data_IF_091687173927
#
_entry.id   IF_091687173927
#
_cell.length_a   1.000
_cell.length_b   1.000
_cell.length_c   1.000
_cell.angle_alpha   90.00
_cell.angle_beta   90.00
_cell.angle_gamma   90.00
#
_symmetry.space_group_name_H-M   'P 1'
#
loop_
_entity.id
_entity.type
_entity.pdbx_description
1 polymer ?
#
# COMPACT_ATOMS: atom_id res chain seq x y z
N UNK A 1 18.77 -16.59 6.90
CA UNK A 1 17.96 -17.35 5.68
C UNK A 1 17.49 -16.63 4.56
N UNK A 2 18.01 -16.36 3.37
CA UNK A 2 17.47 -15.86 2.46
C UNK A 2 16.96 -16.78 1.30
N UNK A 3 15.56 -16.31 0.53
CA UNK A 3 15.09 -17.44 -0.34
C UNK A 3 15.38 -16.39 -1.66
N UNK A 4 16.11 -16.69 -2.58
CA UNK A 4 16.56 -16.49 -3.87
C UNK A 4 15.65 -16.10 -4.46
N UNK A 5 15.19 -15.12 -5.01
CA UNK A 5 13.66 -14.72 -5.48
C UNK A 5 13.87 -13.76 -6.69
N UNK A 6 13.42 -14.17 -7.80
CA UNK A 6 13.88 -13.27 -9.01
C UNK A 6 13.07 -11.82 -8.90
N UNK A 7 14.49 -11.30 -9.84
CA UNK A 7 14.71 -9.62 -9.31
C UNK A 7 13.25 -8.99 -9.88
N UNK A 8 12.39 -9.42 -10.97
CA UNK A 8 11.53 -8.72 -11.24
C UNK A 8 10.42 -8.93 -10.31
N UNK A 9 10.22 -9.67 -9.82
CA UNK A 9 9.24 -10.53 -8.54
C UNK A 9 9.37 -9.00 -7.31
N UNK A 10 11.03 -9.35 -6.86
CA UNK A 10 11.15 -8.46 -6.04
C UNK A 10 11.04 -7.48 -6.27
N UNK A 11 11.55 -6.52 -7.35
CA UNK A 11 10.70 -4.76 -8.09
C UNK A 11 9.20 -4.65 -7.76
N UNK A 12 8.53 -5.57 -8.60
CA UNK A 12 7.10 -5.50 -8.22
C UNK A 12 6.71 -5.69 -6.85
N UNK A 13 6.78 -6.74 -6.03
CA UNK A 13 6.67 -6.79 -4.85
C UNK A 13 7.01 -4.93 -3.65
N UNK A 14 8.09 -4.31 -4.39
CA UNK A 14 8.48 -3.41 -3.48
C UNK A 14 8.22 -2.05 -3.71
N UNK A 15 7.79 -2.08 -5.59
CA UNK A 15 6.81 -1.01 -5.69
C UNK A 15 5.69 -0.69 -5.53
N UNK A 16 4.70 -2.11 -5.32
CA UNK A 16 3.68 -2.31 -4.87
C UNK A 16 3.60 -1.65 -3.50
N UNK A 17 4.48 -2.25 -2.63
CA UNK A 17 4.42 -1.95 -1.07
C UNK A 17 4.84 -0.62 -0.68
N UNK A 18 5.57 0.25 -1.96
CA UNK A 18 5.71 1.75 -1.58
C UNK A 18 4.23 2.54 -1.75
N UNK A 19 3.93 2.36 -3.28
CA UNK A 19 2.86 3.20 -4.09
C UNK A 19 1.68 2.75 -3.47
N UNK A 20 1.39 2.89 -2.07
CA UNK A 20 0.31 2.68 -1.52
C UNK A 20 -0.92 3.81 -1.19
N UNK A 21 -1.77 3.95 -0.08
CA UNK A 21 -2.82 5.27 -0.16
C UNK A 21 -1.91 6.00 0.17
N UNK A 22 -1.02 5.98 1.05
CA UNK A 22 -0.05 7.06 1.57
C UNK A 22 0.85 8.13 0.26
N UNK A 23 1.27 7.74 -0.33
CA UNK A 23 1.95 8.77 -1.81
C UNK A 23 0.86 9.33 -2.64
N UNK A 24 -0.41 8.40 -2.74
CA UNK A 24 -1.25 9.11 -3.36
C UNK A 24 -2.18 10.21 -2.38
N UNK A 25 -2.82 10.02 -1.43
CA UNK A 25 -3.47 10.79 -0.49
C UNK A 25 -2.76 11.87 -0.10
N UNK A 26 -1.60 11.89 0.15
CA UNK A 26 0.03 12.80 0.93
C UNK A 26 -0.49 13.89 0.07
N UNK A 27 0.17 13.63 -1.52
CA UNK A 27 0.08 14.73 -2.16
C UNK A 27 -0.91 15.64 -2.70
N UNK A 28 -2.30 14.47 -2.95
CA UNK A 28 -3.67 15.38 -2.21
C UNK A 28 -4.20 16.61 -0.93
N UNK A 29 -3.42 15.94 -0.13
CA UNK A 29 -3.35 16.97 1.38
C UNK A 29 -2.45 17.81 0.83
N UNK A 30 -1.69 17.63 0.95
CA UNK A 30 -0.06 18.63 1.01
C UNK A 30 -0.50 19.37 -0.10
N UNK A 31 -1.25 19.53 -0.91
CA UNK A 31 -1.72 20.77 -1.78
C UNK A 31 -2.42 21.96 -1.29
N UNK A 32 -3.35 21.44 0.03
CA UNK A 32 -3.69 22.67 1.14
C UNK A 32 -2.86 23.44 1.26
N UNK A 33 -1.27 23.35 1.18
CA UNK A 33 -0.53 24.49 1.97
C UNK A 33 0.34 25.07 0.38
N UNK A 34 -0.76 24.78 -0.94
CA UNK A 34 -0.45 25.01 -1.76
C UNK A 34 1.08 24.22 -2.96
N UNK A 35 0.78 24.49 -4.09
CA UNK A 35 1.65 23.74 -5.15
C UNK A 35 3.30 23.75 -4.59
N UNK A 36 3.62 24.75 -4.57
CA UNK A 36 5.13 25.15 -4.42
C UNK A 36 5.80 24.43 -3.17
N UNK A 37 5.34 24.74 -2.25
CA UNK A 37 5.73 23.97 -0.75
C UNK A 37 6.09 22.81 -1.15
N UNK A 38 4.56 22.06 -1.72
CA UNK A 38 4.51 20.57 -1.93
C UNK A 38 5.69 20.54 -2.93
N UNK A 39 5.71 20.94 -4.32
CA UNK A 39 6.66 20.73 -4.69
C UNK A 39 7.86 20.21 -4.69
N UNK A 40 8.57 21.56 -3.62
CA UNK A 40 9.86 21.52 -2.50
C UNK A 40 9.96 20.10 -2.20
N UNK A 41 8.91 19.80 -1.44
CA UNK A 41 9.21 18.90 -0.66
C UNK A 41 9.07 17.64 -0.98
N UNK A 42 8.68 17.22 -2.33
CA UNK A 42 8.46 16.22 -3.09
C UNK A 42 9.66 16.08 -3.38
N UNK A 43 10.53 16.87 -4.49
CA UNK A 43 11.74 16.92 -5.03
C UNK A 43 12.95 16.97 -3.30
N UNK A 44 13.00 17.67 -3.26
CA UNK A 44 14.02 17.86 -2.51
C UNK A 44 14.12 16.69 -1.14
N UNK A 45 13.06 16.75 -0.51
CA UNK A 45 12.45 15.58 0.63
C UNK A 45 12.73 14.38 0.19
N UNK A 46 11.85 13.78 -0.65
CA UNK A 46 12.37 12.89 -2.03
C UNK A 46 13.58 12.22 -2.27
N UNK A 47 14.34 13.48 -2.34
CA UNK A 47 16.12 12.76 -2.66
C UNK A 47 16.63 12.94 -1.16
N UNK A 48 16.62 14.00 -0.76
CA UNK A 48 17.50 14.13 0.77
C UNK A 48 17.21 13.34 1.90
N UNK A 49 15.69 13.00 2.10
CA UNK A 49 14.59 12.13 3.33
C UNK A 49 14.70 11.01 2.35
N UNK A 50 14.38 10.94 1.72
CA UNK A 50 13.87 9.33 1.00
C UNK A 50 14.74 8.44 0.67
N UNK A 51 15.24 8.84 -0.65
CA UNK A 51 16.39 8.05 -1.71
C UNK A 51 17.84 7.87 -0.73
N UNK A 52 18.35 9.47 0.55
CA UNK A 52 19.75 9.06 1.45
C UNK A 52 19.20 8.33 1.98
N UNK A 53 18.26 8.00 2.79
CA UNK A 53 17.57 7.16 4.04
C UNK A 53 17.31 5.93 3.33
N UNK A 54 16.71 5.29 2.72
CA UNK A 54 16.67 4.06 2.00
C UNK A 54 17.67 3.67 1.27
N UNK A 55 18.73 4.28 0.22
CA UNK A 55 19.98 3.87 0.30
C UNK A 55 20.59 3.45 1.56
N UNK A 56 20.48 3.98 2.19
CA UNK A 56 21.60 3.49 3.68
C UNK A 56 21.02 3.17 4.38
N UNK A 57 19.66 2.44 4.79
CA UNK A 57 19.08 1.30 5.38
C UNK A 57 19.43 -0.08 4.20
N UNK A 58 19.17 0.12 2.88
CA UNK A 58 19.83 -1.22 2.05
C UNK A 58 20.98 -1.46 2.00
N UNK A 59 21.83 -0.37 2.01
CA UNK A 59 23.39 -0.73 1.97
C UNK A 59 24.06 -1.13 3.40
N UNK A 60 23.79 -0.61 4.52
CA UNK A 60 23.63 -1.27 5.39
C UNK A 60 23.27 -3.08 5.60
N UNK A 61 21.79 -2.94 5.28
CA UNK A 61 21.52 -4.46 5.36
C UNK A 61 22.47 -5.36 4.68
N UNK A 62 22.64 -5.56 3.07
CA UNK A 62 23.37 -5.92 2.10
C UNK A 62 24.85 -6.21 3.05
N UNK A 63 25.81 -5.45 3.56
CA UNK A 63 26.84 -5.04 4.05
C UNK A 63 26.75 -5.95 5.61
N UNK A 64 25.77 -6.28 5.99
CA UNK A 64 25.48 -7.14 7.54
C UNK A 64 24.76 -8.52 7.42
N UNK A 65 24.98 -9.12 5.98
CA UNK A 65 24.06 -10.00 5.74
C UNK A 65 22.88 -9.95 5.44
N UNK A 66 22.28 -8.86 5.06
CA UNK A 66 20.65 -8.84 4.72
C UNK A 66 19.78 -8.41 5.80
N UNK A 67 20.44 -8.35 7.15
CA UNK A 67 20.07 -7.65 8.69
C UNK A 67 18.40 -6.95 8.39
N UNK A 68 18.22 -7.51 8.97
CA UNK A 68 16.69 -6.34 9.55
C UNK A 68 17.27 -5.30 10.51
N UNK A 69 16.80 -3.87 10.05
CA UNK A 69 17.07 -2.32 11.09
C UNK A 69 17.38 -2.70 12.27
N UNK A 70 16.24 -3.53 12.72
CA UNK A 70 16.24 -4.27 14.32
C UNK A 70 17.43 -4.91 14.82
N UNK A 71 18.01 -5.79 13.80
CA UNK A 71 18.98 -6.37 14.41
C UNK A 71 20.43 -5.74 14.23
N UNK A 72 20.41 -4.76 13.17
CA UNK A 72 21.14 -3.48 13.24
C UNK A 72 21.13 -2.87 14.62
N UNK A 73 20.52 -2.28 14.48
CA UNK A 73 20.71 -1.18 16.14
C UNK A 73 20.63 -2.32 17.26
N UNK A 74 20.34 -3.75 16.91
CA UNK A 74 20.92 -4.55 18.34
C UNK A 74 22.63 -4.76 18.03
N UNK A 75 22.95 -4.74 16.84
CA UNK A 75 24.54 -5.04 16.35
C UNK A 75 25.47 -3.71 16.92
N UNK A 76 24.50 -2.35 16.54
CA UNK A 76 25.64 -1.35 16.83
C UNK A 76 25.14 -0.60 18.55
N UNK A 77 24.25 -0.78 18.55
CA UNK A 77 23.57 0.39 19.79
C UNK A 77 23.20 -0.80 20.56
N UNK A 78 22.71 -1.86 20.83
CA UNK A 78 22.79 -3.06 21.78
C UNK A 78 21.32 -3.82 21.96
N UNK A 79 20.91 -4.28 22.61
CA UNK A 79 19.46 -5.09 22.98
C UNK A 79 18.34 -4.23 23.21
N UNK A 80 19.04 -2.99 24.37
CA UNK A 80 17.84 -2.17 24.40
C UNK A 80 17.32 -1.16 23.20
N UNK A 81 18.09 -0.92 22.50
CA UNK A 81 18.11 -0.01 21.47
C UNK A 81 17.30 -0.67 20.94
N UNK A 82 17.35 -2.41 20.70
CA UNK A 82 16.58 -3.04 19.62
C UNK A 82 15.14 -3.11 20.44
N UNK A 83 15.06 -3.52 21.67
CA UNK A 83 13.46 -3.78 22.17
C UNK A 83 12.80 -1.87 22.20
N UNK A 84 13.70 -0.93 21.85
CA UNK A 84 12.67 0.27 22.06
C UNK A 84 12.30 0.54 21.03
N UNK A 85 12.86 0.23 19.40
CA UNK A 85 13.06 0.60 18.58
C UNK A 85 11.31 -0.52 17.63
N UNK A 86 11.77 -2.31 18.00
CA UNK A 86 10.46 -2.35 18.24
C UNK A 86 9.10 -1.59 18.88
N UNK A 87 9.31 -1.78 19.97
CA UNK A 87 8.09 -1.14 20.52
C UNK A 87 7.38 0.54 19.69
N UNK A 88 8.60 0.94 19.00
CA UNK A 88 8.19 1.95 17.99
C UNK A 88 7.87 1.52 17.09
N UNK A 89 8.35 0.27 16.44
CA UNK A 89 7.36 -0.07 15.06
C UNK A 89 6.58 -0.24 15.56
N UNK A 90 5.96 -1.31 16.32
CA UNK A 90 4.79 -1.39 16.80
C UNK A 90 3.73 -0.20 16.81
N UNK A 91 3.50 0.72 17.89
CA UNK A 91 2.80 1.64 17.80
C UNK A 91 2.69 2.46 16.69
N UNK A 92 4.02 2.76 16.35
CA UNK A 92 3.67 3.58 15.10
C UNK A 92 2.75 2.53 13.98
N UNK A 93 2.94 1.36 13.85
CA UNK A 93 2.05 0.43 12.92
C UNK A 93 0.70 0.61 13.51
N UNK A 94 0.11 0.31 14.37
CA UNK A 94 -1.29 0.33 15.39
C UNK A 94 -1.47 1.82 14.63
N UNK A 95 -0.64 3.04 14.56
CA UNK A 95 -1.64 4.54 14.56
C UNK A 95 -1.92 4.45 12.33
N UNK A 96 -0.54 3.56 11.89
CA UNK A 96 -0.75 3.69 10.74
C UNK A 96 -2.18 3.03 10.04
N UNK A 97 -2.23 1.61 10.36
CA UNK A 97 -3.22 0.75 10.32
C UNK A 97 -4.73 1.36 10.56
N UNK A 98 -4.66 2.26 12.23
CA UNK A 98 -5.76 2.91 12.36
C UNK A 98 -6.24 3.98 11.06
N UNK A 99 -5.18 4.75 11.08
CA UNK A 99 -5.58 5.85 9.83
C UNK A 99 -5.97 5.11 8.55
N UNK A 100 -5.47 4.42 8.03
CA UNK A 100 -6.03 3.48 6.59
C UNK A 100 -7.09 3.14 6.68
N UNK A 101 -7.71 2.17 7.77
CA UNK A 101 -8.44 1.77 8.44
C UNK A 101 -10.01 2.55 8.33
N UNK A 102 -9.76 4.42 8.89
CA UNK A 102 -10.50 5.34 8.69
C UNK A 102 -10.78 5.73 7.49
N UNK A 103 -9.94 5.71 6.93
CA UNK A 103 -9.74 6.16 5.11
C UNK A 103 -10.34 5.32 4.13
N UNK A 104 -10.47 3.90 4.41
CA UNK A 104 -10.71 2.84 3.74
C UNK A 104 -12.14 3.04 4.36
N UNK A 105 -12.64 2.62 5.43
CA UNK A 105 -13.75 3.07 5.46
C UNK A 105 -14.82 4.43 4.94
N UNK A 106 -13.87 5.47 5.02
CA UNK A 106 -14.66 6.71 4.25
C UNK A 106 -15.13 6.56 2.69
N UNK A 107 -14.17 5.40 1.90
CA UNK A 107 -14.27 5.42 0.92
C UNK A 107 -15.33 4.51 0.12
N UNK A 108 -16.01 3.48 1.88
CA UNK A 108 -16.96 2.60 1.33
C UNK A 108 -18.54 3.46 2.13
N UNK A 109 -18.13 4.64 2.53
CA UNK A 109 -19.42 5.04 3.37
C UNK A 109 -20.67 5.44 1.93
N UNK A 110 -21.86 5.17 2.14
CA UNK A 110 -22.88 5.36 1.23
C UNK A 110 -23.59 6.19 1.50
N UNK A 111 -24.28 6.31 2.80
CA UNK A 111 -24.80 7.08 3.87
C UNK A 111 -24.24 8.99 4.16
N UNK A 112 -24.86 9.76 4.30
CA UNK A 112 -25.00 11.18 4.96
C UNK A 112 -26.08 10.76 5.77
N UNK A 113 -25.57 11.79 7.06
CA UNK A 113 -26.62 12.31 8.23
C UNK A 113 -26.92 13.62 7.95
N UNK A 114 -27.99 14.17 7.38
CA UNK A 114 -28.52 15.73 7.41
C UNK A 114 -28.54 16.05 8.88
N UNK A 115 -28.39 17.43 8.75
CA UNK A 115 -28.90 18.64 9.70
C UNK A 115 -29.89 17.97 10.70
N UNK A 116 -30.91 17.43 10.32
CA UNK A 116 -31.59 16.86 11.53
C UNK A 116 -31.58 15.22 11.88
N UNK A 117 -30.50 14.75 11.33
CA UNK A 117 -30.52 13.53 12.12
C UNK A 117 -30.68 12.63 11.37
N UNK A 118 -30.96 13.00 9.77
CA UNK A 118 -32.32 11.87 8.62
C UNK A 118 -30.78 11.40 8.03
N UNK A 119 -31.07 10.04 7.99
CA UNK A 119 -29.46 9.05 7.31
C UNK A 119 -30.21 8.81 6.02
N UNK A 120 -29.64 9.56 4.82
CA UNK A 120 -30.07 9.55 3.97
C UNK A 120 -28.77 8.86 2.63
N UNK A 121 -28.98 8.24 1.48
CA UNK A 121 -27.75 7.92 0.59
C UNK A 121 -26.92 9.09 0.06
N UNK A 122 -25.76 9.43 0.07
CA UNK A 122 -24.37 10.28 -0.47
C UNK A 122 -25.12 10.24 -1.63
N UNK A 123 -24.68 11.28 -2.27
CA UNK A 123 -24.40 11.41 -4.21
C UNK A 123 -23.44 10.38 -4.88
N UNK A 124 -22.86 10.65 -3.60
CA UNK A 124 -21.58 9.22 -3.75
C UNK A 124 -21.76 7.95 -3.36
N UNK A 125 -23.10 7.51 -2.96
CA UNK A 125 -23.10 6.25 -2.88
C UNK A 125 -22.78 4.91 -3.99
N UNK A 126 -23.33 5.83 -4.94
CA UNK A 126 -23.31 4.77 -6.57
C UNK A 126 -21.65 4.45 -7.04
N UNK A 127 -20.77 5.70 -6.37
CA UNK A 127 -18.97 5.55 -6.85
C UNK A 127 -18.61 4.72 -5.72
N UNK A 128 -19.30 5.19 -4.26
CA UNK A 128 -18.30 3.99 -3.28
C UNK A 128 -19.42 2.26 -3.22
N UNK A 129 -20.31 2.08 -3.35
CA UNK A 129 -20.46 0.94 -3.93
C UNK A 129 -19.78 0.25 -4.65
N UNK A 130 -19.74 1.13 -6.10
CA UNK A 130 -18.80 0.26 -6.98
C UNK A 130 -16.87 0.09 -6.08
N UNK A 131 -16.74 1.34 -5.62
CA UNK A 131 -15.61 0.71 -5.05
C UNK A 131 -15.17 -0.27 -4.45
N UNK A 132 -16.43 -0.77 -3.67
CA UNK A 132 -16.90 -1.85 -2.51
C UNK A 132 -16.67 -3.32 -3.33
N UNK A 133 -17.38 -3.51 -4.78
CA UNK A 133 -17.62 -4.51 -5.30
C UNK A 133 -16.08 -4.81 -5.94
N UNK A 134 -15.29 -3.47 -6.52
CA UNK A 134 -13.96 -3.58 -7.23
C UNK A 134 -13.14 -4.36 -6.35
N UNK A 135 -13.27 -4.14 -4.88
CA UNK A 135 -12.24 -4.78 -3.50
C UNK A 135 -12.31 -5.66 -3.21
N UNK A 136 -13.67 -6.07 -3.62
CA UNK A 136 -13.76 -7.70 -3.27
C UNK A 136 -13.68 -8.14 -4.18
N UNK A 137 -14.09 -7.95 -5.75
CA UNK A 137 -13.86 -8.66 -6.67
C UNK A 137 -12.05 -8.28 -7.18
N UNK A 138 -11.36 -8.04 -6.74
CA UNK A 138 -9.82 -7.49 -6.64
C UNK A 138 -9.22 -9.14 -5.50
N UNK A 139 -9.99 -8.99 -4.23
CA UNK A 139 -9.41 -10.50 -3.49
C UNK A 139 -9.98 -11.51 -4.26
N UNK A 140 -11.20 -11.94 -4.47
CA UNK A 140 -11.78 -13.06 -5.15
C UNK A 140 -10.94 -13.13 -6.34
N UNK A 141 -10.56 -12.51 -7.12
CA UNK A 141 -9.45 -12.73 -8.62
C UNK A 141 -8.09 -12.90 -7.91
N UNK A 142 -7.81 -12.42 -7.18
CA UNK A 142 -6.57 -13.08 -6.42
C UNK A 142 -5.97 -13.98 -5.57
N UNK A 143 -7.46 -14.65 -5.11
CA UNK A 143 -7.11 -16.11 -5.21
C UNK A 143 -7.42 -16.51 -5.99
N UNK A 144 -7.95 -16.60 -7.18
CA UNK A 144 -7.85 -17.39 -7.92
C UNK A 144 -7.25 -17.17 -9.01
N UNK A 145 -6.23 -16.21 -9.28
CA UNK A 145 -5.20 -15.92 -9.81
C UNK A 145 -3.84 -16.89 -9.06
N UNK A 146 -3.73 -16.86 -7.80
CA UNK A 146 -2.76 -17.83 -7.40
C UNK A 146 -3.16 -19.48 -7.58
N UNK A 147 -5.13 -19.38 -7.46
CA UNK A 147 -5.19 -20.90 -7.77
C UNK A 147 -4.69 -21.20 -9.38
N UNK A 148 -4.89 -20.47 -10.11
CA UNK A 148 -4.68 -20.78 -11.57
C UNK A 148 -2.85 -20.72 -11.50
N UNK A 149 -2.12 -19.80 -10.99
CA UNK A 149 -0.93 -20.07 -11.19
C UNK A 149 -0.38 -20.94 -10.57
N UNK A 150 -1.04 -22.00 -9.46
CA UNK A 150 0.09 -23.54 -8.95
C UNK A 150 -0.61 -24.23 -9.92
N UNK A 151 -1.85 -24.14 -10.59
CA UNK A 151 -2.16 -25.53 -11.30
C UNK A 151 -1.54 -25.35 -12.71
N UNK A 152 -1.61 -24.12 -13.36
CA UNK A 152 -1.25 -24.46 -14.98
C UNK A 152 0.43 -23.79 -14.79
N UNK A 153 1.04 -23.46 -13.87
CA UNK A 153 2.70 -23.19 -13.83
C UNK A 153 2.95 -22.04 -14.63
N UNK A 154 1.53 -21.14 -14.80
CA UNK A 154 2.10 -19.42 -15.65
C UNK A 154 3.03 -19.31 -14.96
N UNK A 155 3.82 -18.48 -15.93
CA UNK A 155 4.92 -17.99 -16.00
C UNK A 155 5.34 -16.72 -16.83
N UNK A 156 6.34 -16.08 -16.67
CA UNK A 156 6.58 -14.95 -17.70
C UNK A 156 5.13 -13.89 -18.49
N UNK A 157 4.72 -13.95 -20.22
CA UNK A 157 4.03 -13.31 -20.43
C UNK A 157 2.29 -13.58 -20.28
N UNK A 158 2.37 -14.89 -20.02
CA UNK A 158 0.77 -15.56 -19.50
C UNK A 158 0.55 -15.02 -18.42
N UNK A 159 0.94 -14.79 -17.00
CA UNK A 159 0.64 -14.32 -16.16
C UNK A 159 0.40 -12.99 -16.33
N UNK A 160 1.34 -12.39 -16.47
CA UNK A 160 0.77 -10.88 -16.91
C UNK A 160 -0.64 -10.58 -17.67
N UNK A 161 -0.91 -11.35 -18.74
CA UNK A 161 -2.21 -11.79 -19.21
C UNK A 161 -3.16 -12.18 -18.45
N UNK A 162 -3.15 -13.11 -17.72
CA UNK A 162 -4.31 -13.03 -16.97
C UNK A 162 -4.19 -12.64 -15.94
N UNK A 163 -3.36 -11.48 -15.11
CA UNK A 163 -3.74 -10.69 -14.29
C UNK A 163 -4.01 -9.65 -14.92
N UNK A 164 -3.92 -9.31 -16.24
CA UNK A 164 -4.55 -7.71 -16.92
C UNK A 164 -5.47 -8.01 -16.67
N UNK A 165 -6.35 -9.70 -17.42
CA UNK A 165 -7.53 -9.80 -18.22
C UNK A 165 -8.40 -9.93 -16.45
N UNK A 166 -7.85 -10.34 -15.35
CA UNK A 166 -8.99 -10.23 -14.06
C UNK A 166 -8.94 -8.84 -13.61
N UNK A 167 -7.78 -7.61 -13.70
CA UNK A 167 -7.60 -6.73 -13.39
C UNK A 167 -9.27 -5.86 -14.00
N UNK A 168 -9.05 -5.89 -15.94
CA UNK A 168 -10.10 -5.38 -16.24
C UNK A 168 -11.40 -5.98 -16.29
N UNK A 169 -11.49 -6.98 -15.49
CA UNK A 169 -13.11 -7.50 -15.63
C UNK A 169 -13.33 -7.13 -14.16
N UNK A 170 -12.05 -7.07 -12.92
CA UNK A 170 -13.27 -6.49 -11.84
C UNK A 170 -13.61 -5.15 -11.97
N UNK A 171 -12.97 -4.18 -12.45
CA UNK A 171 -13.10 -2.42 -13.07
C UNK A 171 -14.59 -3.37 -14.02
N UNK A 172 -14.74 -4.04 -14.82
CA UNK A 172 -16.07 -3.62 -15.26
C UNK A 172 -17.35 -4.34 -14.73
N UNK A 173 -17.05 -4.88 -14.52
CA UNK A 173 -17.98 -5.61 -13.45
C UNK A 173 -18.32 -4.55 -12.54
N UNK A 174 -17.12 -4.17 -11.50
CA UNK A 174 -18.00 -3.36 -10.32
C UNK A 174 -18.25 -2.27 -10.31
N UNK A 175 -17.72 -1.71 -11.68
CA UNK A 175 -18.70 -0.42 -12.43
C UNK A 175 -19.75 -0.42 -12.72
N UNK A 176 -20.78 -1.83 -13.29
CA UNK A 176 -21.71 -2.32 -13.80
C UNK A 176 -22.84 -2.43 -12.61
N UNK A 177 -22.55 -3.20 -11.09
CA UNK A 177 -22.77 -3.77 -10.39
C UNK A 177 -22.67 -3.43 -9.04
N UNK A 178 -22.56 -1.81 -8.63
CA UNK A 178 -22.51 -1.61 -7.48
C UNK A 178 -22.94 -2.03 -5.99
N UNK A 179 -22.61 -2.32 -5.31
CA UNK A 179 -23.27 -2.76 -3.83
C UNK A 179 -23.86 -1.99 -3.00
#
# INVERSE_FOLDING_TARGET
DYVPTDGWTVFSHQFSSIAGAGPVTGAIQAAVFGWLPVLLWVLIGGIFFGAVTDFGALYASVKNDGKSMGLLIEKYIGKLGRKLFLIFCWLFTLIVIAAFADMVAGTFNAYTVDANGVIALSDAAKTNGAAGTISLLFIAFAMLFGLLHKHLHLTGWKETIVGLICTVAALAIGMTMPI
#
